data_IF_541969250260
#
_entry.id   IF_541969250260
#
_cell.length_a   1.000
_cell.length_b   1.000
_cell.length_c   1.000
_cell.angle_alpha   90.00
_cell.angle_beta   90.00
_cell.angle_gamma   90.00
#
_symmetry.space_group_name_H-M   'P 1'
#
loop_
_entity.id
_entity.type
_entity.pdbx_description
1 polymer ?
#
# COMPACT_ATOMS: atom_id res chain seq x y z
N UNK A 1 -10.93 2.05 -26.41
CA UNK A 1 -10.73 2.45 -24.61
C UNK A 1 -11.81 3.32 -24.10
N UNK A 2 -12.38 2.61 -22.90
CA UNK A 2 -13.05 3.02 -22.02
C UNK A 2 -13.49 4.81 -22.13
N UNK A 3 -14.75 5.07 -21.84
CA UNK A 3 -14.81 6.79 -22.00
C UNK A 3 -14.48 7.24 -20.64
N UNK A 4 -14.32 8.73 -20.22
CA UNK A 4 -13.72 9.05 -19.20
C UNK A 4 -14.19 9.18 -17.90
N UNK A 5 -16.24 9.14 -18.12
CA UNK A 5 -16.79 8.28 -17.07
C UNK A 5 -16.91 7.07 -16.82
N UNK A 6 -16.65 5.92 -17.48
CA UNK A 6 -16.51 4.60 -17.34
C UNK A 6 -15.24 4.22 -16.54
N UNK A 7 -14.25 5.07 -16.78
CA UNK A 7 -12.58 5.20 -16.31
C UNK A 7 -12.81 5.30 -14.72
N UNK A 8 -13.58 6.48 -14.36
CA UNK A 8 -14.14 7.11 -13.57
C UNK A 8 -14.63 6.04 -12.39
N UNK A 9 -16.09 5.63 -12.79
CA UNK A 9 -16.69 4.57 -11.88
C UNK A 9 -15.54 3.46 -11.89
N UNK A 10 -14.89 2.44 -12.73
CA UNK A 10 -14.21 1.40 -12.35
C UNK A 10 -12.94 1.97 -11.44
N UNK A 11 -12.55 3.17 -11.27
CA UNK A 11 -10.79 3.40 -10.40
C UNK A 11 -11.40 3.17 -9.09
N UNK A 12 -12.82 3.41 -8.43
CA UNK A 12 -13.12 3.23 -7.22
C UNK A 12 -12.36 1.91 -6.77
N UNK A 13 -13.12 0.78 -7.77
CA UNK A 13 -13.26 -0.60 -7.44
C UNK A 13 -11.53 -1.17 -7.87
N UNK A 14 -10.68 -0.59 -8.84
CA UNK A 14 -9.39 -0.94 -8.71
C UNK A 14 -8.27 -0.30 -7.60
N UNK A 15 -8.69 0.65 -7.16
CA UNK A 15 -8.42 1.58 -5.87
C UNK A 15 -8.46 0.87 -4.74
N UNK A 16 -9.46 0.08 -4.66
CA UNK A 16 -10.00 -0.60 -3.38
C UNK A 16 -9.38 -2.27 -3.74
N UNK A 17 -9.24 -2.42 -4.81
CA UNK A 17 -8.04 -3.53 -5.48
C UNK A 17 -6.99 -3.38 -4.81
N UNK A 18 -6.14 -2.26 -5.41
CA UNK A 18 -4.95 -2.12 -4.81
C UNK A 18 -4.65 -1.94 -3.31
N UNK A 19 -5.62 -1.39 -2.93
CA UNK A 19 -5.37 -1.44 -0.91
C UNK A 19 -5.40 -3.09 -1.02
N UNK A 20 -6.21 -3.88 -1.31
CA UNK A 20 -6.24 -5.30 -0.52
C UNK A 20 -5.55 -5.64 -0.91
N UNK A 21 -4.44 -5.36 -1.94
CA UNK A 21 -3.25 -6.07 -2.60
C UNK A 21 -2.16 -5.49 -1.57
N UNK A 22 -1.39 -4.21 -1.21
CA UNK A 22 -0.91 -3.43 -0.32
C UNK A 22 -1.16 -4.55 1.58
N UNK A 23 -2.64 -4.68 1.81
CA UNK A 23 -3.05 -5.58 2.59
C UNK A 23 -2.41 -6.55 3.40
N UNK A 24 -2.80 -7.35 1.95
CA UNK A 24 -2.31 -8.52 1.95
C UNK A 24 -0.51 -8.89 1.89
N UNK A 25 0.05 -7.56 1.44
CA UNK A 25 1.59 -7.92 1.34
C UNK A 25 1.99 -7.49 2.70
N UNK A 26 1.03 -6.42 3.49
CA UNK A 26 1.69 -5.99 4.81
C UNK A 26 1.28 -7.05 5.68
N UNK A 27 0.30 -7.56 5.79
CA UNK A 27 -0.24 -8.56 6.84
C UNK A 27 -0.56 -9.98 6.05
N UNK A 28 -0.10 -10.85 5.51
CA UNK A 28 0.15 -12.03 4.67
C UNK A 28 -1.09 -13.27 5.40
N UNK A 29 -1.76 -13.37 5.09
CA UNK A 29 -2.92 -14.23 5.28
C UNK A 29 -2.92 -15.69 5.05
N UNK A 30 -1.66 -16.04 4.17
CA UNK A 30 -1.11 -16.97 3.81
C UNK A 30 0.07 -17.39 3.93
N UNK A 31 0.63 -18.41 3.69
CA UNK A 31 2.29 -18.53 3.28
C UNK A 31 3.51 -18.47 4.51
N UNK A 32 4.53 -18.61 4.32
CA UNK A 32 6.00 -18.86 5.16
C UNK A 32 6.15 -17.40 5.38
N UNK A 33 5.80 -16.22 4.61
CA UNK A 33 6.51 -14.78 4.72
C UNK A 33 5.63 -14.18 5.40
N UNK A 34 5.71 -13.24 6.92
CA UNK A 34 4.39 -12.65 7.28
C UNK A 34 4.29 -11.33 6.76
N UNK A 35 5.19 -10.67 6.20
CA UNK A 35 5.67 -9.60 5.31
C UNK A 35 5.51 -9.92 3.97
N UNK A 36 5.55 -9.50 2.70
CA UNK A 36 5.56 -9.33 1.67
C UNK A 36 6.00 -8.43 0.42
N UNK A 37 6.64 -7.48 0.95
CA UNK A 37 7.15 -6.40 0.70
C UNK A 37 6.60 -5.80 -0.78
N UNK A 38 7.42 -6.92 -1.56
CA UNK A 38 7.16 -6.50 -3.44
C UNK A 38 5.51 -6.22 -3.30
N UNK A 39 4.72 -7.03 -2.47
CA UNK A 39 3.00 -6.54 -2.94
C UNK A 39 3.08 -5.08 -2.44
N UNK A 40 3.29 -4.71 -1.23
CA UNK A 40 3.11 -3.59 -0.78
C UNK A 40 3.78 -2.20 -1.77
N UNK A 41 5.11 -2.61 -2.05
CA UNK A 41 5.89 -1.59 -2.84
C UNK A 41 4.96 -1.89 -4.05
N UNK A 42 4.47 -2.72 -4.65
CA UNK A 42 4.02 -2.78 -6.30
C UNK A 42 2.46 -2.07 -5.99
N UNK A 43 1.65 -2.47 -5.05
CA UNK A 43 0.33 -1.59 -4.53
C UNK A 43 0.73 -0.15 -4.60
N UNK A 44 1.96 0.64 -3.65
CA UNK A 44 1.99 1.64 -4.00
C UNK A 44 2.37 2.54 -4.98
N UNK A 45 3.01 1.65 -6.27
CA UNK A 45 4.07 1.95 -7.40
C UNK A 45 2.52 2.38 -8.13
N UNK A 46 1.47 1.42 -8.16
CA UNK A 46 0.63 1.27 -8.96
C UNK A 46 -0.64 2.69 -8.96
N UNK A 47 -0.87 2.81 -7.20
CA UNK A 47 -1.75 4.01 -6.88
C UNK A 47 -1.54 5.33 -7.17
N UNK A 48 0.42 5.25 -6.80
CA UNK A 48 0.61 6.14 -7.34
C UNK A 48 0.57 6.57 -8.84
N UNK A 49 1.16 5.90 -10.12
CA UNK A 49 0.45 5.98 -11.27
C UNK A 49 -1.04 6.51 -11.53
N UNK A 50 -1.64 5.99 -10.70
CA UNK A 50 -3.07 6.08 -10.74
C UNK A 50 -3.94 8.07 -10.49
N UNK A 51 -2.78 8.25 -9.22
CA UNK A 51 -2.87 9.21 -8.92
C UNK A 51 -2.82 10.66 -9.83
N UNK A 52 -1.51 10.03 -10.43
CA UNK A 52 -1.01 10.94 -11.20
C UNK A 52 -1.29 11.42 -12.45
N UNK A 53 -2.17 9.93 -12.82
CA UNK A 53 -2.32 10.50 -14.24
C UNK A 53 -3.59 11.31 -14.50
N UNK A 54 -3.19 12.02 -15.69
CA UNK A 54 -4.25 13.20 -15.67
C UNK A 54 -5.79 13.10 -16.13
N UNK A 55 -6.25 11.39 -16.08
CA UNK A 55 -7.69 11.14 -16.52
C UNK A 55 -8.02 10.54 -14.90
N UNK A 56 -7.54 10.28 -14.42
CA UNK A 56 -7.56 9.60 -13.01
C UNK A 56 -7.53 10.67 -11.56
N UNK A 57 -7.23 12.02 -11.49
CA UNK A 57 -6.45 12.96 -10.92
C UNK A 57 -7.30 13.26 -10.71
N UNK A 58 -8.15 12.73 -9.23
CA UNK A 58 -8.75 13.72 -8.10
C UNK A 58 -8.46 13.37 -6.44
N UNK A 59 -8.61 14.38 -6.00
CA UNK A 59 -8.24 14.29 -4.30
C UNK A 59 -8.08 13.14 -3.59
N UNK A 60 -9.91 12.67 -4.29
CA UNK A 60 -9.95 11.76 -3.28
C UNK A 60 -9.58 10.47 -3.32
N UNK A 61 -8.82 9.83 -4.39
CA UNK A 61 -7.56 9.23 -5.12
C UNK A 61 -6.41 8.89 -3.87
N UNK A 62 -5.85 10.32 -3.87
CA UNK A 62 -4.76 10.35 -2.60
C UNK A 62 -4.98 9.59 -1.40
N UNK A 63 -6.10 9.53 -0.73
CA UNK A 63 -6.06 8.91 0.56
C UNK A 63 -5.65 7.54 0.60
N UNK A 64 -6.21 6.46 -0.66
CA UNK A 64 -6.04 5.11 0.08
C UNK A 64 -4.52 4.99 -0.40
N UNK A 65 -3.38 5.68 -1.24
CA UNK A 65 -2.19 6.13 -1.21
C UNK A 65 -2.00 6.17 0.00
N UNK A 66 -1.70 7.32 0.42
CA UNK A 66 -1.70 8.22 1.76
C UNK A 66 -1.19 6.72 2.85
N UNK A 67 -2.86 6.45 2.73
CA UNK A 67 -2.53 5.10 4.02
C UNK A 67 -1.41 4.10 3.70
N UNK A 68 -1.31 3.69 2.38
CA UNK A 68 -0.52 2.66 2.07
C UNK A 68 1.05 3.19 2.52
N UNK A 69 1.38 4.21 1.89
CA UNK A 69 2.47 4.57 1.92
C UNK A 69 3.26 4.93 3.91
N UNK A 70 1.70 5.55 4.50
CA UNK A 70 2.43 6.03 5.72
C UNK A 70 2.17 4.52 6.43
N UNK A 71 1.58 3.43 6.07
CA UNK A 71 1.94 1.72 6.92
C UNK A 71 3.37 1.41 6.09
N UNK A 72 3.55 1.67 4.85
CA UNK A 72 4.49 1.27 4.29
C UNK A 72 6.30 1.60 4.90
N UNK A 73 6.34 3.12 5.38
CA UNK A 73 6.87 3.69 6.55
C UNK A 73 8.00 2.41 7.81
N UNK A 74 6.90 2.03 7.82
CA UNK A 74 6.96 0.93 9.28
C UNK A 74 7.71 -0.18 8.88
N UNK A 75 7.85 -0.63 7.40
CA UNK A 75 7.77 -2.15 7.23
C UNK A 75 9.18 -3.09 7.69
N UNK A 76 10.13 -2.17 7.64
CA UNK A 76 11.75 -2.32 8.02
C UNK A 76 11.66 -2.10 10.10
N UNK A 77 10.66 -1.81 10.65
CA UNK A 77 10.16 -2.04 12.10
C UNK A 77 9.32 -3.15 12.41
N UNK A 78 8.61 -4.01 11.33
CA UNK A 78 7.24 -4.69 11.85
C UNK A 78 8.15 -6.32 12.19
N UNK A 79 9.01 -6.73 12.05
CA UNK A 79 9.69 -7.68 11.78
C UNK A 79 10.96 -7.62 12.63
N UNK A 80 11.03 -8.80 13.54
CA UNK A 80 12.57 -8.64 14.15
C UNK A 80 13.66 -9.58 13.52
N UNK A 81 15.23 -9.96 14.08
CA UNK A 81 15.78 -10.70 13.71
C UNK A 81 15.31 -11.92 13.64
N UNK A 82 14.55 -12.24 14.27
CA UNK A 82 14.12 -13.63 14.99
C UNK A 82 12.92 -14.13 13.52
N UNK A 83 11.87 -13.01 13.07
CA UNK A 83 11.05 -13.39 12.04
C UNK A 83 10.25 -13.17 12.48
N UNK A 84 9.94 -12.41 13.61
CA UNK A 84 8.64 -12.40 14.80
C UNK A 84 8.33 -11.21 14.19
N UNK A 85 6.86 -10.86 14.49
CA UNK A 85 5.98 -9.76 14.44
C UNK A 85 6.23 -8.79 15.58
N UNK A 86 6.56 -7.59 15.29
CA UNK A 86 6.87 -6.19 16.33
C UNK A 86 5.83 -5.72 16.88
N UNK A 87 5.29 -5.43 17.99
CA UNK A 87 4.46 -4.77 18.34
C UNK A 87 4.39 -3.35 18.34
N UNK A 88 3.56 -2.62 17.86
CA UNK A 88 3.72 -1.19 17.26
C UNK A 88 4.55 -0.42 18.40
N UNK A 89 4.00 -0.21 19.76
CA UNK A 89 5.20 0.26 20.56
C UNK A 89 6.67 -0.35 20.73
N UNK A 90 7.20 -1.12 20.59
CA UNK A 90 8.28 -1.74 20.84
C UNK A 90 9.10 -1.79 19.25
N UNK A 91 8.38 -1.17 18.24
CA UNK A 91 8.74 -1.01 16.99
C UNK A 91 10.04 0.33 17.30
N UNK A 92 11.43 -0.23 16.22
CA UNK A 92 12.60 0.93 16.56
C UNK A 92 12.06 2.03 15.88
N UNK A 93 12.24 3.39 16.02
CA UNK A 93 11.20 4.54 14.95
C UNK A 93 12.00 4.77 14.09
N UNK A 94 13.78 4.59 14.61
CA UNK A 94 15.04 5.07 13.08
C UNK A 94 14.67 4.25 12.07
N UNK A 95 14.00 3.22 12.10
CA UNK A 95 13.78 2.48 11.16
C UNK A 95 12.65 2.71 10.03
N UNK A 96 11.49 3.63 10.87
CA UNK A 96 10.71 4.05 9.97
C UNK A 96 11.11 5.42 8.97
N UNK A 97 10.86 4.67 7.21
CA UNK A 97 11.23 5.22 6.44
C UNK A 97 10.47 6.61 6.30
N UNK A 98 11.00 7.64 6.08
CA UNK A 98 10.83 9.27 5.43
C UNK A 98 9.67 8.64 4.48
N UNK A 99 8.45 9.49 4.31
CA UNK A 99 7.17 9.63 3.46
C UNK A 99 8.12 10.51 2.00
#
# INVERSE_FOLDING_TARGET
MPDKSELTERLDGVLATLYLLFNEGYKASAGSRLIREELCHEAIRLTQLLCEHPATAQPAHWLPRLDCVLNASRLQARVNTQGEMVRLQDQDRRLWMPL
#
